data_IF_123294558534
#
_entry.id   IF_123294558534
#
_cell.length_a   1.000
_cell.length_b   1.000
_cell.length_c   1.000
_cell.angle_alpha   90.00
_cell.angle_beta   90.00
_cell.angle_gamma   90.00
#
_symmetry.space_group_name_H-M   'P 1'
#
loop_
_entity.id
_entity.type
_entity.pdbx_description
1 polymer ?
#
# COMPACT_ATOMS: atom_id res chain seq x y z
N UNK A 1 25.14 -4.60 -13.00
CA UNK A 1 23.72 -5.31 -12.97
C UNK A 1 23.32 -5.74 -11.79
N UNK A 2 22.57 -4.76 -10.83
CA UNK A 2 22.09 -4.29 -9.54
C UNK A 2 21.31 -5.46 -9.83
N UNK A 3 21.73 -6.37 -8.34
CA UNK A 3 21.35 -8.29 -7.80
C UNK A 3 19.84 -7.90 -7.31
N UNK A 4 18.90 -8.18 -8.32
CA UNK A 4 17.30 -8.39 -8.33
C UNK A 4 17.51 -9.58 -6.96
N UNK A 5 18.13 -9.70 -6.08
CA UNK A 5 17.28 -10.96 -5.59
C UNK A 5 16.01 -10.98 -4.21
N UNK A 6 14.99 -11.62 -5.02
CA UNK A 6 14.32 -12.45 -4.38
C UNK A 6 14.95 -13.56 -2.84
N UNK A 7 14.51 -12.95 -1.45
CA UNK A 7 15.42 -14.09 -0.79
C UNK A 7 13.71 -14.63 -0.26
N UNK A 8 14.03 -16.46 -0.30
CA UNK A 8 12.72 -16.82 -0.04
C UNK A 8 12.36 -16.78 1.47
N UNK A 9 11.43 -16.66 2.13
CA UNK A 9 10.39 -16.75 3.32
C UNK A 9 9.67 -18.21 3.68
N UNK A 10 10.12 -18.49 5.09
CA UNK A 10 8.88 -19.26 5.24
C UNK A 10 8.19 -18.21 6.50
N UNK A 11 6.62 -19.03 5.68
CA UNK A 11 5.42 -17.92 6.71
C UNK A 11 4.60 -18.76 6.90
N UNK A 12 4.16 -19.05 8.18
CA UNK A 12 2.89 -19.76 8.72
C UNK A 12 1.60 -18.61 8.53
N UNK A 13 0.54 -19.66 7.94
CA UNK A 13 -0.19 -18.61 7.85
C UNK A 13 -1.80 -19.73 8.21
N UNK A 14 -3.01 -19.41 8.82
CA UNK A 14 -3.95 -20.35 8.56
C UNK A 14 -4.44 -20.96 7.63
N UNK A 15 -5.11 -22.93 7.63
CA UNK A 15 -5.04 -23.46 6.77
C UNK A 15 -6.20 -22.78 5.72
N UNK A 16 -6.91 -21.98 6.01
CA UNK A 16 -8.39 -21.76 5.43
C UNK A 16 -7.60 -20.46 4.60
N UNK A 17 -7.02 -19.88 4.91
CA UNK A 17 -6.37 -18.52 4.61
C UNK A 17 -5.22 -19.13 3.59
N UNK A 18 -4.70 -20.23 3.39
CA UNK A 18 -3.87 -20.48 2.56
C UNK A 18 -4.86 -21.41 0.99
N UNK A 19 -6.11 -22.27 2.19
CA UNK A 19 -6.90 -22.45 0.88
C UNK A 19 -7.89 -21.26 0.51
N UNK A 20 -8.78 -20.37 0.48
CA UNK A 20 -8.68 -19.13 -0.22
C UNK A 20 -7.60 -18.52 -1.14
N UNK A 21 -6.08 -18.36 -0.49
CA UNK A 21 -5.36 -17.56 -1.37
C UNK A 21 -4.82 -18.85 -2.72
N UNK A 22 -4.88 -20.72 -2.04
CA UNK A 22 -4.92 -21.15 -3.48
C UNK A 22 -6.02 -21.15 -4.59
N UNK A 23 -7.14 -20.65 -4.28
CA UNK A 23 -8.30 -20.66 -4.61
C UNK A 23 -8.05 -19.12 -6.05
N UNK A 24 -7.71 -18.31 -5.12
CA UNK A 24 -8.02 -16.87 -5.74
C UNK A 24 -6.50 -17.22 -7.16
N UNK A 25 -5.25 -17.53 -7.00
CA UNK A 25 -4.13 -17.77 -7.18
C UNK A 25 -4.64 -18.34 -8.52
N UNK A 26 -5.38 -19.78 -8.54
CA UNK A 26 -5.43 -20.26 -9.90
C UNK A 26 -6.79 -19.49 -10.93
N UNK A 27 -7.40 -19.34 -10.05
CA UNK A 27 -8.64 -18.12 -11.02
C UNK A 27 -7.93 -17.00 -11.77
N UNK A 28 -6.67 -16.28 -11.17
CA UNK A 28 -6.22 -15.56 -11.73
C UNK A 28 -4.93 -16.42 -12.84
N UNK A 29 -4.54 -17.52 -12.55
CA UNK A 29 -3.40 -18.04 -13.58
C UNK A 29 -2.19 -17.56 -13.09
N UNK A 30 -1.85 -17.06 -11.61
CA UNK A 30 -0.48 -16.57 -11.00
C UNK A 30 -0.17 -17.87 -9.68
N UNK A 31 1.17 -17.44 -9.32
CA UNK A 31 1.63 -18.36 -8.38
C UNK A 31 1.05 -17.96 -7.69
N UNK A 32 1.14 -18.98 -6.06
CA UNK A 32 0.69 -18.53 -4.97
C UNK A 32 1.73 -17.10 -4.55
N UNK A 33 3.30 -17.26 -4.77
CA UNK A 33 4.57 -16.46 -4.37
C UNK A 33 4.14 -15.12 -4.87
N UNK A 34 3.40 -15.20 -6.18
CA UNK A 34 2.83 -13.98 -6.84
C UNK A 34 1.70 -12.88 -5.88
N UNK A 35 0.75 -14.14 -5.75
CA UNK A 35 -0.20 -13.56 -4.86
C UNK A 35 0.01 -12.60 -3.33
N UNK A 36 1.21 -13.55 -3.16
CA UNK A 36 1.96 -12.77 -1.26
C UNK A 36 2.55 -11.81 -1.63
N UNK A 37 2.95 -11.58 -2.62
CA UNK A 37 3.94 -10.73 -3.29
C UNK A 37 3.09 -9.59 -3.01
N UNK A 38 2.04 -9.65 -3.90
CA UNK A 38 1.16 -8.29 -4.13
C UNK A 38 0.21 -8.08 -3.01
N UNK A 39 -0.40 -8.66 -2.09
CA UNK A 39 -0.49 -8.97 -1.08
C UNK A 39 0.46 -8.06 0.33
N UNK A 40 1.38 -7.76 0.09
CA UNK A 40 2.37 -7.38 0.92
C UNK A 40 2.57 -5.97 0.16
N UNK A 41 2.78 -5.45 -0.99
CA UNK A 41 2.96 -4.76 -1.86
C UNK A 41 1.81 -3.59 -1.53
N UNK A 42 0.74 -4.03 -1.45
CA UNK A 42 -1.05 -3.62 -1.30
C UNK A 42 -0.59 -2.68 -0.06
N UNK A 43 -0.19 -4.20 1.36
CA UNK A 43 -0.37 -3.05 2.63
C UNK A 43 1.16 -2.41 2.70
N UNK A 44 1.79 -2.58 2.36
CA UNK A 44 3.10 -1.23 2.32
C UNK A 44 2.73 -0.05 2.12
N UNK A 45 1.51 0.29 0.71
CA UNK A 45 0.98 0.92 0.16
C UNK A 45 0.26 1.45 1.11
N UNK A 46 -0.95 1.08 1.76
CA UNK A 46 -1.99 0.83 2.60
C UNK A 46 -1.08 1.88 4.08
N UNK A 47 -0.51 1.70 4.13
CA UNK A 47 0.97 1.71 5.63
C UNK A 47 1.60 3.27 5.21
N UNK A 48 1.68 2.98 3.87
CA UNK A 48 2.40 4.87 3.72
C UNK A 48 1.23 5.59 3.69
N UNK A 49 0.52 5.03 2.60
CA UNK A 49 -0.79 6.32 2.51
C UNK A 49 -1.31 6.91 4.24
N UNK A 50 -1.45 5.83 5.24
CA UNK A 50 -2.02 6.07 6.26
C UNK A 50 -1.45 7.10 7.47
N UNK A 51 -0.02 6.84 6.84
CA UNK A 51 0.98 8.20 7.25
C UNK A 51 0.74 9.05 6.83
N UNK A 52 0.95 9.16 5.34
CA UNK A 52 0.41 10.78 4.44
C UNK A 52 -0.59 11.59 5.37
N UNK A 53 -1.43 10.63 5.35
CA UNK A 53 -2.82 11.45 5.73
C UNK A 53 -2.75 11.62 7.48
N UNK A 54 -2.19 11.01 8.37
CA UNK A 54 -2.03 11.39 9.52
C UNK A 54 -1.27 12.36 9.53
N UNK A 55 -0.05 12.86 9.11
CA UNK A 55 0.62 13.83 9.10
C UNK A 55 -0.04 14.94 7.87
N UNK A 56 -1.22 14.75 7.42
CA UNK A 56 -1.74 16.26 6.46
C UNK A 56 -2.75 16.80 7.15
N UNK A 57 -3.25 15.89 8.36
CA UNK A 57 -4.36 16.07 9.00
C UNK A 57 -3.78 16.77 10.19
N UNK A 58 -2.78 16.85 11.06
CA UNK A 58 -2.20 17.21 11.71
C UNK A 58 -1.50 18.54 11.14
N UNK A 59 -1.17 19.03 9.74
CA UNK A 59 -0.60 20.45 9.48
C UNK A 59 -1.60 21.05 8.96
N UNK A 60 -3.03 20.33 8.49
CA UNK A 60 -4.42 21.44 8.12
C UNK A 60 -4.79 21.97 9.29
N UNK A 61 -4.74 20.85 11.06
CA UNK A 61 -5.35 21.43 11.44
C UNK A 61 -4.49 22.63 12.42
N UNK A 62 -2.87 22.52 12.91
CA UNK A 62 -1.92 23.49 12.96
C UNK A 62 -2.07 24.64 12.12
N UNK A 63 -2.37 24.85 10.76
CA UNK A 63 -2.63 25.77 9.88
C UNK A 63 -4.09 26.34 9.62
N UNK A 64 -4.96 26.04 10.67
CA UNK A 64 -6.69 26.03 10.20
C UNK A 64 -6.86 26.17 8.92
N UNK A 65 -6.53 25.32 8.31
CA UNK A 65 -6.98 25.47 6.65
C UNK A 65 -8.34 24.88 6.43
N UNK A 66 -9.13 25.23 5.61
CA UNK A 66 -10.31 24.41 5.14
C UNK A 66 -10.04 24.26 3.67
N UNK A 67 -11.17 23.05 3.50
CA UNK A 67 -10.50 22.40 2.19
C UNK A 67 -10.83 23.11 0.94
N UNK A 68 -11.67 24.33 1.20
CA UNK A 68 -11.66 25.11 -0.20
C UNK A 68 -10.22 25.76 -0.26
N UNK A 69 -9.20 25.52 0.73
CA UNK A 69 -8.06 26.89 0.46
C UNK A 69 -6.83 25.92 0.36
N UNK A 70 -7.20 24.18 0.24
CA UNK A 70 -6.37 23.64 -0.38
C UNK A 70 -5.76 23.84 -2.16
N UNK A 71 -6.88 23.82 -2.76
CA UNK A 71 -6.65 23.60 -4.46
C UNK A 71 -5.78 24.76 -4.90
N UNK A 72 -6.47 26.18 -4.15
CA UNK A 72 -5.27 27.16 -4.23
C UNK A 72 -3.73 27.24 -3.86
N UNK A 73 -3.54 26.98 -2.39
CA UNK A 73 -1.88 26.05 -2.50
C UNK A 73 -2.14 25.46 -3.38
N UNK A 74 -2.35 24.28 -3.71
CA UNK A 74 -1.40 22.97 -4.61
C UNK A 74 -1.21 24.03 -6.04
N UNK A 75 -2.47 25.22 -6.57
CA UNK A 75 -2.24 25.62 -8.00
C UNK A 75 -1.07 26.26 -7.97
N UNK A 76 -0.65 27.34 -6.23
CA UNK A 76 0.28 28.21 -6.54
C UNK A 76 1.81 27.19 -6.62
N UNK A 77 2.19 26.02 -6.37
CA UNK A 77 3.17 25.09 -6.05
C UNK A 77 3.41 24.87 -7.47
N UNK A 78 2.37 24.24 -8.56
CA UNK A 78 2.50 23.86 -9.80
C UNK A 78 2.57 25.31 -10.90
N UNK A 79 2.52 26.33 -10.84
CA UNK A 79 3.15 27.38 -11.43
C UNK A 79 4.35 27.43 -11.20
#
# INVERSE_FOLDING_TARGET
MQNRQAQPITITVPPQMLAIADKIARKEGRTRSDLFREALRAYFWKKRWEAIQTYGVKKVRAKGLKEEEIEGLIDELRS
#
